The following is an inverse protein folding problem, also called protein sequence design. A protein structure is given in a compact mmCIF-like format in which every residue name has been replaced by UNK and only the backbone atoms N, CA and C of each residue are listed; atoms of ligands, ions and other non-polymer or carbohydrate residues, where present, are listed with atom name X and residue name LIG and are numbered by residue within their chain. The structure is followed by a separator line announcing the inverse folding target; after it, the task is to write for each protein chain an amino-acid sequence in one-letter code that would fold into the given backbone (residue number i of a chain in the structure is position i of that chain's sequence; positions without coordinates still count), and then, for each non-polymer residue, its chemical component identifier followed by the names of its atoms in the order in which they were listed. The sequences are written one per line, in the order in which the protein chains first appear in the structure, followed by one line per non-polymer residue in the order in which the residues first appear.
data_IF_123430935292
#
_entry.id   IF_123430935292
#
_cell.length_a   1.000
_cell.length_b   1.000
_cell.length_c   1.000
_cell.angle_alpha   90.00
_cell.angle_beta   90.00
_cell.angle_gamma   90.00
#
_symmetry.space_group_name_H-M   'P 1'
#
loop_
_entity.id
_entity.type
_entity.pdbx_description
1 polymer ?
#
# COMPACT_ATOMS: atom_id res chain seq x y z
N UNK A 1 -12.54 55.22 40.34
CA UNK A 1 -12.73 53.71 40.21
C UNK A 1 -14.22 53.38 39.45
N UNK A 2 -14.27 53.55 38.20
CA UNK A 2 -13.40 52.17 37.11
C UNK A 2 -13.76 50.76 37.15
N UNK A 3 -14.45 50.48 36.23
CA UNK A 3 -14.55 49.01 36.06
C UNK A 3 -16.22 49.20 34.76
N UNK A 4 -15.58 49.23 33.51
CA UNK A 4 -17.18 49.35 32.21
C UNK A 4 -16.99 47.67 31.91
N UNK A 5 -18.58 48.05 31.62
CA UNK A 5 -18.82 46.42 31.10
C UNK A 5 -18.26 46.60 29.91
N UNK A 6 -17.34 45.23 29.17
CA UNK A 6 -17.40 44.97 28.39
C UNK A 6 -17.78 43.70 27.92
N UNK A 7 -19.19 43.68 26.50
CA UNK A 7 -19.71 42.89 26.13
C UNK A 7 -18.67 42.00 25.54
N UNK A 8 -18.21 40.63 25.70
CA UNK A 8 -17.27 40.12 24.64
C UNK A 8 -18.47 39.20 23.78
N UNK A 9 -18.72 39.93 22.70
CA UNK A 9 -19.54 38.81 21.74
C UNK A 9 -18.69 37.82 21.05
N UNK A 10 -18.85 36.74 21.59
CA UNK A 10 -18.09 35.30 20.96
C UNK A 10 -18.41 34.81 19.60
N UNK A 11 -18.49 35.61 18.35
CA UNK A 11 -18.75 35.12 17.12
C UNK A 11 -18.11 33.73 16.99
N UNK A 12 -19.36 32.26 17.70
CA UNK A 12 -18.86 31.17 16.90
C UNK A 12 -19.06 31.38 15.44
N UNK A 13 -17.94 31.04 14.56
CA UNK A 13 -18.00 31.08 13.37
C UNK A 13 -17.94 29.60 13.15
N UNK A 14 -19.14 28.67 12.85
CA UNK A 14 -19.24 28.05 12.39
C UNK A 14 -18.81 27.38 10.65
N UNK A 15 -17.57 26.63 10.88
CA UNK A 15 -17.06 26.70 9.41
C UNK A 15 -17.83 25.39 9.18
N UNK A 16 -19.01 24.89 8.41
CA UNK A 16 -19.03 23.76 7.65
C UNK A 16 -18.43 23.48 6.71
N UNK A 17 -16.97 22.53 7.18
CA UNK A 17 -16.10 22.09 5.93
C UNK A 17 -16.90 21.37 5.04
N UNK A 18 -17.44 21.92 4.18
CA UNK A 18 -18.58 21.12 3.13
C UNK A 18 -17.24 21.20 2.10
N UNK A 19 -16.46 20.21 1.67
CA UNK A 19 -15.26 19.93 0.67
C UNK A 19 -16.07 19.32 -0.26
N UNK A 20 -16.91 20.00 -1.09
CA UNK A 20 -17.46 19.61 -2.59
C UNK A 20 -16.21 18.19 -3.34
N UNK A 21 -16.45 17.21 -3.16
CA UNK A 21 -15.82 16.59 -3.79
C UNK A 21 -16.22 16.29 -5.46
N UNK A 22 -15.04 17.35 -6.23
CA UNK A 22 -15.06 17.48 -7.26
C UNK A 22 -14.67 16.01 -7.85
N UNK A 23 -15.72 15.20 -8.64
CA UNK A 23 -15.21 13.98 -9.44
C UNK A 23 -14.21 14.20 -10.13
N UNK A 24 -12.82 13.47 -10.25
CA UNK A 24 -11.75 14.13 -10.91
C UNK A 24 -11.74 13.29 -11.74
N UNK A 25 -12.37 13.69 -13.08
CA UNK A 25 -12.08 12.89 -14.57
C UNK A 25 -10.31 12.96 -14.74
N UNK A 26 -9.91 11.96 -14.78
CA UNK A 26 -8.33 11.88 -14.71
C UNK A 26 -8.14 12.54 -16.33
N UNK A 27 -7.52 13.52 -16.34
CA UNK A 27 -7.03 14.10 -17.84
C UNK A 27 -6.00 13.18 -18.60
N UNK A 28 -6.64 13.28 -19.74
CA UNK A 28 -6.05 12.69 -20.77
C UNK A 28 -4.50 13.21 -21.02
N UNK A 29 -3.32 12.91 -20.19
CA UNK A 29 -2.25 13.49 -21.18
C UNK A 29 -1.90 13.24 -22.24
N UNK A 30 -2.36 14.29 -22.85
CA UNK A 30 -2.00 14.17 -24.59
C UNK A 30 -0.53 15.39 -24.65
N UNK A 31 0.61 15.03 -24.59
CA UNK A 31 1.71 15.58 -24.79
C UNK A 31 2.78 15.26 -25.61
N UNK A 32 2.10 15.39 -26.84
CA UNK A 32 3.16 14.92 -28.50
C UNK A 32 4.09 15.93 -28.26
N UNK A 33 5.03 16.49 -27.57
CA UNK A 33 6.51 17.33 -27.76
C UNK A 33 6.84 16.40 -27.15
N UNK A 34 8.14 16.35 -28.48
CA UNK A 34 9.94 15.83 -28.75
C UNK A 34 10.62 16.27 -27.92
N UNK A 35 10.41 16.49 -26.32
CA UNK A 35 11.32 17.12 -25.26
C UNK A 35 13.03 15.76 -25.21
N UNK A 36 14.17 16.29 -25.82
CA UNK A 36 15.18 15.87 -24.96
C UNK A 36 14.91 14.41 -24.17
N UNK A 37 15.31 13.13 -24.28
CA UNK A 37 15.10 12.14 -23.49
C UNK A 37 15.89 13.04 -21.99
N UNK A 38 15.79 12.15 -20.73
CA UNK A 38 15.77 12.41 -19.61
C UNK A 38 17.33 11.76 -19.30
N UNK A 39 18.14 12.27 -18.63
CA UNK A 39 19.13 11.09 -18.06
C UNK A 39 18.96 10.45 -16.66
N UNK A 40 19.29 8.96 -16.63
CA UNK A 40 18.74 9.21 -15.10
C UNK A 40 19.69 10.12 -13.87
N UNK A 41 18.68 10.73 -12.97
CA UNK A 41 19.98 12.05 -12.27
C UNK A 41 19.77 10.76 -11.03
N UNK A 42 21.54 10.64 -10.52
CA UNK A 42 21.84 9.79 -9.62
C UNK A 42 20.91 9.84 -7.92
N UNK A 43 20.54 11.15 -7.42
CA UNK A 43 20.03 11.23 -6.25
C UNK A 43 20.65 10.37 -5.26
N UNK A 44 19.22 9.50 -4.89
CA UNK A 44 20.14 8.41 -3.74
C UNK A 44 20.01 6.86 -4.13
N UNK A 45 20.28 7.27 -5.56
CA UNK A 45 20.53 5.89 -6.07
C UNK A 45 22.38 5.11 -5.46
N UNK A 46 22.16 4.07 -5.23
CA UNK A 46 23.55 3.36 -5.36
C UNK A 46 24.24 3.73 -6.28
N UNK A 47 25.15 4.19 -6.74
CA UNK A 47 26.19 4.47 -7.46
C UNK A 47 26.93 3.34 -8.78
N UNK A 48 26.60 1.68 -8.17
CA UNK A 48 26.56 0.62 -9.24
C UNK A 48 25.19 1.08 -10.00
N UNK A 49 24.42 1.06 -9.13
CA UNK A 49 22.64 0.97 -9.94
C UNK A 49 23.26 1.89 -10.48
N UNK A 50 23.07 3.43 -10.52
CA UNK A 50 22.83 4.59 -11.64
C UNK A 50 23.83 4.08 -12.81
N UNK A 51 24.94 3.47 -12.61
CA UNK A 51 25.69 2.81 -13.58
C UNK A 51 25.07 2.38 -14.51
N UNK A 52 24.51 0.70 -14.01
CA UNK A 52 23.70 -0.50 -14.24
C UNK A 52 22.24 0.48 -15.51
N UNK A 53 21.64 1.02 -14.52
CA UNK A 53 20.48 1.52 -15.36
C UNK A 53 20.47 2.64 -16.04
N UNK A 54 21.43 3.33 -16.49
CA UNK A 54 22.00 4.10 -17.75
C UNK A 54 22.53 3.64 -18.50
N UNK A 55 23.13 2.22 -18.34
CA UNK A 55 23.46 1.19 -19.48
C UNK A 55 22.07 0.65 -20.16
N UNK A 56 21.02 0.35 -19.22
CA UNK A 56 20.36 -0.46 -19.66
C UNK A 56 19.64 0.86 -20.51
N UNK A 57 19.28 2.24 -19.92
CA UNK A 57 18.74 3.73 -20.72
C UNK A 57 18.94 3.78 -22.10
N UNK A 58 20.71 3.99 -22.14
CA UNK A 58 21.28 3.93 -23.34
C UNK A 58 21.45 2.87 -24.19
N UNK A 59 21.10 1.58 -23.96
CA UNK A 59 21.41 0.10 -25.04
C UNK A 59 19.39 0.11 -25.27
N UNK A 60 18.32 0.67 -25.04
CA UNK A 60 17.40 0.41 -24.95
C UNK A 60 16.17 1.48 -25.31
N UNK A 61 16.91 3.08 -24.38
CA UNK A 61 15.89 4.33 -24.52
C UNK A 61 15.89 4.93 -26.08
N UNK A 62 15.00 5.93 -26.17
CA UNK A 62 14.73 6.61 -27.69
C UNK A 62 15.77 6.97 -28.35
N UNK A 63 16.98 7.42 -27.40
CA UNK A 63 18.31 7.62 -27.91
C UNK A 63 18.93 7.13 -28.60
N UNK A 64 18.66 5.50 -28.27
CA UNK A 64 19.31 4.10 -28.65
C UNK A 64 19.14 3.94 -30.54
N UNK A 65 19.90 3.77 -31.34
CA UNK A 65 19.98 3.60 -32.91
C UNK A 65 19.51 2.16 -33.23
N UNK A 66 19.08 0.93 -31.73
CA UNK A 66 17.96 -0.02 -32.24
C UNK A 66 16.94 0.13 -31.75
N UNK A 67 16.61 1.53 -31.23
CA UNK A 67 15.12 1.74 -30.79
C UNK A 67 13.96 1.88 -31.90
N UNK A 68 13.14 1.06 -31.68
CA UNK A 68 11.76 0.71 -32.07
C UNK A 68 10.61 1.59 -31.44
N UNK A 69 10.42 2.03 -32.38
CA UNK A 69 9.04 3.58 -31.61
C UNK A 69 7.42 2.61 -31.93
N UNK A 70 7.72 1.59 -32.55
CA UNK A 70 6.34 0.71 -32.93
C UNK A 70 6.99 -0.52 -32.46
N UNK A 71 7.70 -0.59 -31.27
CA UNK A 71 7.74 -1.62 -30.57
C UNK A 71 8.32 -1.24 -29.13
N UNK A 72 7.98 0.19 -28.30
CA UNK A 72 8.38 0.24 -27.05
C UNK A 72 8.73 -0.63 -26.00
N UNK A 73 9.28 -0.69 -25.58
CA UNK A 73 10.18 -1.33 -23.92
C UNK A 73 8.94 -0.79 -23.29
N UNK A 74 8.85 -1.78 -22.14
CA UNK A 74 7.98 -1.36 -21.07
C UNK A 74 8.84 -1.95 -19.79
N UNK A 75 8.38 -0.84 -18.53
CA UNK A 75 8.99 -1.17 -17.19
C UNK A 75 7.93 -1.81 -16.27
N UNK A 76 8.13 -2.52 -15.23
CA UNK A 76 7.10 -3.05 -14.31
C UNK A 76 7.34 -2.60 -12.83
N UNK A 77 6.38 -2.02 -11.78
CA UNK A 77 6.84 -1.75 -10.50
C UNK A 77 6.07 -2.04 -10.02
N UNK A 78 6.03 -2.99 -8.81
CA UNK A 78 5.71 -3.15 -7.23
C UNK A 78 5.04 -1.58 -6.84
N UNK A 79 4.10 -1.61 -5.93
CA UNK A 79 3.96 -0.19 -5.41
C UNK A 79 4.42 -0.45 -4.19
N UNK A 80 3.67 -0.84 -3.28
CA UNK A 80 3.72 -0.86 -1.78
C UNK A 80 5.35 -1.16 -0.97
N UNK A 81 6.11 -0.36 -0.16
CA UNK A 81 7.25 -0.37 -0.36
C UNK A 81 8.12 -0.70 -1.44
N UNK A 82 7.62 -0.56 -2.82
CA UNK A 82 9.30 -0.35 -3.50
C UNK A 82 8.86 1.23 -4.22
N UNK A 83 7.61 1.48 -4.76
CA UNK A 83 7.91 2.83 -5.34
C UNK A 83 7.08 3.75 -4.40
N UNK A 84 6.88 3.39 -3.21
CA UNK A 84 7.13 3.98 -1.79
C UNK A 84 7.39 3.23 -0.46
N UNK A 85 7.80 4.52 0.65
CA UNK A 85 7.92 3.76 1.45
C UNK A 85 6.62 3.29 2.66
N UNK A 86 6.38 2.50 3.14
CA UNK A 86 5.41 1.73 3.65
C UNK A 86 4.14 1.34 2.43
N UNK A 87 2.88 1.20 3.04
CA UNK A 87 2.34 0.43 2.73
C UNK A 87 0.46 1.20 2.51
N UNK A 88 -0.14 1.47 1.15
CA UNK A 88 -0.50 2.34 1.50
C UNK A 88 -2.30 1.77 1.38
N UNK A 89 -2.43 0.81 1.09
CA UNK A 89 -3.24 -0.18 1.46
C UNK A 89 -3.72 -0.38 2.88
N UNK A 90 -2.28 -0.84 3.77
CA UNK A 90 -2.76 -1.07 5.10
C UNK A 90 -2.82 0.57 5.68
N UNK A 91 -2.17 1.44 4.92
CA UNK A 91 -2.49 2.91 5.68
C UNK A 91 -4.06 3.36 5.46
N UNK A 92 -4.96 2.92 4.23
CA UNK A 92 -5.83 3.23 4.10
C UNK A 92 -6.87 2.34 5.13
N UNK A 93 -6.05 1.10 5.33
CA UNK A 93 -7.05 0.23 6.65
C UNK A 93 -7.15 0.76 8.29
N UNK A 94 -5.93 1.76 8.29
CA UNK A 94 -6.02 2.83 9.96
C UNK A 94 -6.65 3.54 9.75
N UNK A 95 -6.75 4.28 7.99
CA UNK A 95 -7.56 5.35 8.13
C UNK A 95 -9.10 4.72 7.86
N UNK A 96 -9.48 4.22 7.53
CA UNK A 96 -10.95 3.73 7.20
C UNK A 96 -11.45 3.18 8.82
N UNK A 97 -10.68 2.26 9.80
CA UNK A 97 -10.90 2.23 10.98
C UNK A 97 -11.03 3.72 11.88
N UNK A 98 -10.40 4.48 11.94
CA UNK A 98 -10.13 5.86 12.31
C UNK A 98 -11.43 6.67 12.29
N UNK A 99 -11.51 6.64 10.91
CA UNK A 99 -12.47 7.52 10.14
C UNK A 99 -14.32 6.74 10.23
N UNK A 100 -14.06 4.99 10.89
CA UNK A 100 -15.00 4.64 10.58
C UNK A 100 -16.06 4.77 9.27
N UNK A 101 -15.06 4.52 8.56
CA UNK A 101 -15.45 5.07 6.66
C UNK A 101 -16.28 3.68 6.09
N UNK A 102 -17.21 3.03 6.97
CA UNK A 102 -18.00 1.46 6.11
C UNK A 102 -19.38 1.50 6.02
N UNK A 103 -19.70 1.27 4.57
CA UNK A 103 -21.00 1.07 4.02
C UNK A 103 -21.89 -0.23 4.65
N UNK A 104 -21.61 -0.44 5.37
CA UNK A 104 -22.24 -2.09 6.39
C UNK A 104 -23.01 -1.72 7.22
N UNK A 105 -24.04 -2.43 7.23
CA UNK A 105 -25.06 -2.53 8.36
C UNK A 105 -24.19 -3.66 9.86
N UNK A 106 -24.23 -3.82 10.55
CA UNK A 106 -23.96 -4.60 11.89
C UNK A 106 -23.48 -5.99 11.43
N UNK A 107 -24.76 -6.74 10.61
CA UNK A 107 -24.99 -8.07 10.07
C UNK A 107 -24.00 -8.29 9.29
N UNK A 108 -24.09 -7.30 8.00
CA UNK A 108 -23.32 -7.06 6.71
C UNK A 108 -21.59 -6.95 7.19
N UNK A 109 -21.27 -6.42 8.64
CA UNK A 109 -20.04 -6.00 8.53
C UNK A 109 -19.62 -7.21 9.72
N UNK A 110 -20.47 -8.20 10.66
CA UNK A 110 -19.99 -9.24 11.13
C UNK A 110 -20.13 -10.60 10.40
N UNK A 111 -20.55 -10.88 9.07
CA UNK A 111 -20.20 -11.95 8.25
C UNK A 111 -19.15 -11.42 7.62
N UNK A 112 -18.70 -10.06 6.65
CA UNK A 112 -17.35 -10.09 6.45
C UNK A 112 -16.28 -10.34 7.58
N UNK A 113 -16.56 -9.73 8.55
CA UNK A 113 -15.17 -9.81 9.13
C UNK A 113 -14.78 -11.57 9.46
N UNK A 114 -15.52 -12.45 9.20
CA UNK A 114 -15.84 -14.17 9.56
C UNK A 114 -15.41 -14.53 7.98
N UNK A 115 -15.62 -13.88 7.16
CA UNK A 115 -15.78 -14.98 5.36
C UNK A 115 -14.39 -15.26 5.20
N UNK A 116 -14.14 -16.56 4.83
CA UNK A 116 -12.78 -17.14 4.75
C UNK A 116 -12.03 -17.16 5.80
N UNK A 117 -12.32 -16.64 6.72
CA UNK A 117 -11.35 -17.04 7.96
C UNK A 117 -11.70 -18.19 8.95
N UNK A 118 -10.99 -19.13 9.30
CA UNK A 118 -11.30 -20.28 10.07
C UNK A 118 -11.31 -19.94 11.37
N UNK A 119 -12.49 -21.15 11.92
CA UNK A 119 -12.14 -20.08 13.91
C UNK A 119 -10.88 -21.43 14.41
N UNK A 120 -10.99 -20.63 15.15
CA UNK A 120 -9.63 -21.24 16.51
C UNK A 120 -8.67 -20.48 16.94
N UNK A 121 -7.81 -20.82 17.83
CA UNK A 121 -6.63 -20.37 18.19
C UNK A 121 -5.65 -19.30 16.89
N UNK A 122 -4.85 -18.07 17.06
CA UNK A 122 -4.23 -17.98 16.26
C UNK A 122 -2.76 -18.37 16.68
N UNK A 123 -1.61 -18.10 16.09
CA UNK A 123 -0.61 -18.67 16.32
C UNK A 123 0.31 -17.88 17.73
N UNK A 124 0.13 -18.63 18.86
CA UNK A 124 0.57 -17.54 19.52
C UNK A 124 2.62 -17.78 19.25
N UNK A 125 2.87 -18.34 18.89
CA UNK A 125 4.09 -18.27 18.73
C UNK A 125 5.07 -16.99 17.33
N UNK A 126 3.85 -16.51 16.89
CA UNK A 126 3.85 -15.38 16.19
C UNK A 126 4.03 -14.27 16.81
N UNK A 127 2.91 -14.57 18.24
CA UNK A 127 2.52 -13.51 19.39
C UNK A 127 1.21 -13.48 19.72
N UNK A 128 0.55 -13.70 18.73
CA UNK A 128 -0.75 -13.47 18.94
C UNK A 128 -1.71 -14.32 19.90
N UNK A 129 -1.53 -13.75 21.22
CA UNK A 129 -1.92 -13.52 22.56
C UNK A 129 -2.33 -12.35 22.96
N UNK A 130 -3.16 -12.38 24.11
CA UNK A 130 -3.72 -11.28 24.73
C UNK A 130 -2.46 -10.63 25.65
N UNK A 131 -2.90 -9.67 25.90
CA UNK A 131 -1.19 -9.14 26.92
C UNK A 131 -0.94 -10.16 28.07
N UNK A 132 -1.78 -10.29 28.92
CA UNK A 132 -1.38 -11.52 29.70
C UNK A 132 -0.84 -13.19 29.10
N UNK A 133 -0.72 -13.23 27.97
CA UNK A 133 -0.54 -14.42 27.29
C UNK A 133 -1.42 -16.07 26.77
N UNK A 134 -2.63 -15.40 26.94
CA UNK A 134 -3.50 -16.62 26.68
C UNK A 134 -3.94 -16.45 25.09
N UNK A 135 -3.70 -17.37 24.03
CA UNK A 135 -4.01 -17.99 22.88
C UNK A 135 -5.61 -17.10 22.32
N UNK A 136 -5.27 -15.92 21.79
CA UNK A 136 -6.62 -15.22 21.13
C UNK A 136 -7.17 -16.18 19.84
N UNK A 137 -8.69 -16.35 20.04
CA UNK A 137 -9.60 -17.37 18.99
C UNK A 137 -10.39 -16.21 18.02
N UNK A 138 -10.49 -16.69 16.80
CA UNK A 138 -11.09 -15.93 16.11
C UNK A 138 -12.66 -15.75 16.52
N UNK A 139 -12.98 -16.80 16.77
CA UNK A 139 -14.46 -16.79 17.34
C UNK A 139 -15.01 -15.59 18.37
N UNK A 140 -13.56 -15.56 19.58
CA UNK A 140 -13.83 -14.58 20.22
C UNK A 140 -13.31 -13.54 20.39
N UNK A 141 -12.87 -12.93 19.23
CA UNK A 141 -11.92 -11.54 19.00
C UNK A 141 -12.91 -10.84 17.77
N UNK A 142 -13.75 -12.05 17.15
CA UNK A 142 -14.81 -11.39 16.02
C UNK A 142 -16.30 -11.14 17.13
N UNK A 143 -16.50 -12.04 17.82
CA UNK A 143 -17.49 -11.66 18.75
C UNK A 143 -17.29 -10.19 19.59
N UNK A 144 -16.68 -9.66 20.00
CA UNK A 144 -16.12 -8.48 20.73
C UNK A 144 -15.78 -7.50 19.21
N UNK A 145 -15.67 -7.60 18.46
CA UNK A 145 -15.49 -6.48 17.40
C UNK A 145 -17.06 -6.51 17.07
N UNK A 146 -17.56 -7.79 16.70
CA UNK A 146 -19.03 -7.26 16.26
C UNK A 146 -20.13 -6.71 17.70
N UNK A 147 -19.53 -6.59 18.56
CA UNK A 147 -20.52 -5.62 19.74
C UNK A 147 -19.59 -4.59 19.73
N UNK A 148 -18.49 -4.06 19.51
CA UNK A 148 -18.04 -2.92 19.31
C UNK A 148 -18.81 -2.20 18.16
N UNK A 149 -18.52 -2.76 17.27
CA UNK A 149 -19.33 -2.57 15.66
C UNK A 149 -20.75 -1.80 15.67
N UNK A 150 -21.62 -2.73 16.67
CA UNK A 150 -23.21 -2.55 16.72
C UNK A 150 -22.67 -1.17 17.63
N UNK A 151 -22.40 -1.13 18.09
CA UNK A 151 -22.38 0.34 19.31
C UNK A 151 -21.70 1.61 18.28
N UNK A 152 -20.79 1.01 17.64
CA UNK A 152 -20.55 2.40 16.90
C UNK A 152 -21.15 2.57 15.85
N UNK A 153 -22.12 2.01 15.08
CA UNK A 153 -23.17 2.02 14.13
C UNK A 153 -23.75 2.49 14.69
N UNK A 154 -24.61 2.47 16.03
CA UNK A 154 -25.80 2.89 16.88
C UNK A 154 -25.43 4.22 17.02
N UNK A 155 -24.15 4.81 17.45
CA UNK A 155 -24.25 6.23 17.95
C UNK A 155 -23.23 6.78 17.21
N UNK A 156 -22.18 6.47 16.25
CA UNK A 156 -21.50 7.64 15.50
C UNK A 156 -22.79 7.58 14.70
N UNK A 157 -22.47 9.73 13.83
CA UNK A 157 -23.50 10.13 13.23
C UNK A 157 -23.02 10.21 11.79
N UNK A 158 -22.02 9.42 11.22
CA UNK A 158 -21.64 8.94 9.81
C UNK A 158 -22.13 7.83 9.86
N UNK A 159 -22.62 7.03 10.94
CA UNK A 159 -23.65 5.62 10.76
C UNK A 159 -25.12 5.96 10.84
N UNK A 160 -25.33 5.26 11.97
CA UNK A 160 -27.17 5.24 12.43
C UNK A 160 -27.00 6.53 13.71
N UNK A 161 -26.30 6.92 14.04
CA UNK A 161 -26.03 8.08 15.57
C UNK A 161 -26.22 9.14 15.42
N UNK A 162 -26.13 9.78 16.42
CA UNK A 162 -25.91 11.35 16.52
C UNK A 162 -24.50 12.08 17.07
N UNK A 163 -23.74 11.42 17.49
CA UNK A 163 -22.10 11.37 17.83
C UNK A 163 -21.42 12.07 16.98
N UNK A 164 -20.69 13.06 17.24
CA UNK A 164 -19.02 13.25 16.38
C UNK A 164 -18.34 12.09 16.40
N UNK A 165 -17.22 12.29 15.52
CA UNK A 165 -16.24 11.07 15.88
C UNK A 165 -15.07 11.37 16.73
N UNK A 166 -15.17 12.68 17.37
CA UNK A 166 -14.35 13.12 18.42
C UNK A 166 -14.86 12.12 19.90
N UNK A 167 -15.87 12.70 19.90
CA UNK A 167 -16.97 11.92 21.03
C UNK A 167 -16.28 10.45 20.83
N UNK A 168 -17.04 9.41 19.73
CA UNK A 168 -16.65 8.31 19.68
C UNK A 168 -15.38 7.33 19.82
N UNK A 169 -14.18 8.72 19.37
CA UNK A 169 -12.85 8.44 19.11
C UNK A 169 -12.52 7.98 20.71
N UNK A 170 -13.40 8.67 21.89
CA UNK A 170 -13.04 8.53 23.67
C UNK A 170 -13.59 7.62 24.15
N UNK A 171 -14.20 7.16 23.07
CA UNK A 171 -15.39 5.49 23.88
C UNK A 171 -14.39 4.58 23.99
N UNK A 172 -14.77 3.26 24.86
CA UNK A 172 -14.07 2.83 25.10
C UNK A 172 -14.26 1.56 24.25
N UNK A 173 -15.83 1.32 23.34
CA UNK A 173 -15.95 0.49 22.28
C UNK A 173 -14.92 0.98 20.92
N UNK A 174 -14.78 2.23 20.75
CA UNK A 174 -14.08 2.30 19.83
C UNK A 174 -12.56 2.51 19.79
N UNK A 175 -11.93 2.65 21.10
CA UNK A 175 -10.72 2.05 21.51
C UNK A 175 -10.49 0.38 21.20
N UNK A 176 -11.52 -0.52 21.99
CA UNK A 176 -11.72 -1.83 21.79
C UNK A 176 -11.62 -2.36 20.17
N UNK A 177 -12.69 -1.98 19.50
CA UNK A 177 -12.56 -2.43 18.08
C UNK A 177 -11.49 -1.49 17.25
N UNK A 178 -10.97 -0.58 17.28
CA UNK A 178 -9.47 -0.21 16.31
C UNK A 178 -8.40 -1.44 16.94
N UNK A 179 -8.66 -1.82 18.07
CA UNK A 179 -7.25 -2.24 18.77
C UNK A 179 -7.51 -3.80 18.39
N UNK A 180 -8.70 -4.36 17.91
CA UNK A 180 -9.09 -6.03 18.08
C UNK A 180 -8.99 -6.18 16.53
N UNK A 181 -9.90 -5.26 15.64
CA UNK A 181 -9.88 -5.14 14.46
C UNK A 181 -8.33 -5.09 13.53
N UNK A 182 -7.39 -4.59 13.91
CA UNK A 182 -6.32 -4.23 13.58
C UNK A 182 -5.15 -5.30 14.19
N UNK A 183 -5.43 -5.97 15.19
CA UNK A 183 -5.25 -7.16 16.06
C UNK A 183 -5.65 -8.51 14.50
N UNK A 184 -6.96 -8.28 14.81
CA UNK A 184 -7.48 -9.50 13.62
C UNK A 184 -6.38 -9.39 12.27
N UNK A 185 -6.67 -8.32 11.89
CA UNK A 185 -5.80 -8.50 10.41
C UNK A 185 -4.57 -8.99 10.35
N UNK A 186 -3.56 -8.44 10.97
CA UNK A 186 -2.27 -8.95 11.46
C UNK A 186 -2.43 -10.32 11.74
N UNK A 187 -2.84 -10.77 12.39
CA UNK A 187 -3.15 -12.10 13.03
C UNK A 187 -3.63 -13.01 12.12
N UNK A 188 -4.93 -13.04 10.63
CA UNK A 188 -5.23 -13.58 9.58
C UNK A 188 -3.86 -13.70 8.88
N UNK A 189 -3.42 -12.48 8.45
CA UNK A 189 -2.09 -12.76 7.39
C UNK A 189 -0.55 -13.25 7.64
N UNK A 190 -0.90 -12.89 9.11
CA UNK A 190 0.73 -14.26 9.62
C UNK A 190 0.28 -15.53 10.04
N UNK A 191 -1.07 -15.74 10.28
CA UNK A 191 -1.62 -17.23 10.84
C UNK A 191 -1.72 -18.33 9.43
N UNK A 192 -2.46 -17.36 8.35
CA UNK A 192 -3.35 -18.38 7.30
C UNK A 192 -2.26 -18.05 5.43
N UNK A 193 -2.92 -19.15 5.33
CA UNK A 193 -2.58 -18.31 3.64
C UNK A 193 -2.65 -17.18 3.26
N UNK A 194 -1.55 -16.36 2.81
CA UNK A 194 -1.60 -14.79 2.09
C UNK A 194 -2.90 -14.39 1.68
N UNK A 195 -3.44 -15.40 0.88
CA UNK A 195 -4.84 -14.80 0.14
C UNK A 195 -5.79 -14.82 0.79
N UNK A 196 -5.95 -15.33 2.10
CA UNK A 196 -7.20 -15.25 3.08
C UNK A 196 -6.79 -13.48 3.50
N UNK A 197 -5.88 -13.17 4.28
CA UNK A 197 -5.61 -11.81 4.73
C UNK A 197 -5.74 -10.75 3.82
N UNK A 198 -4.62 -10.48 2.59
CA UNK A 198 -4.93 -9.91 1.57
C UNK A 198 -6.30 -9.60 0.82
N UNK A 199 -7.29 -10.60 0.35
CA UNK A 199 -8.35 -10.64 0.37
C UNK A 199 -9.48 -9.79 1.29
N UNK A 200 -9.07 -9.70 2.47
CA UNK A 200 -9.76 -9.91 3.86
C UNK A 200 -10.29 -8.03 3.85
N UNK A 201 -8.74 -7.57 3.56
CA UNK A 201 -8.61 -5.66 3.97
C UNK A 201 -9.51 -5.45 2.97
N UNK A 202 -9.55 -6.60 1.59
CA UNK A 202 -10.83 -5.55 0.57
C UNK A 202 -11.85 -5.16 0.50
N UNK A 203 -12.42 -6.81 1.49
CA UNK A 203 -13.59 -7.00 1.52
C UNK A 203 -14.58 -5.62 2.36
N UNK A 204 -13.68 -5.15 3.20
CA UNK A 204 -13.84 -3.70 3.75
C UNK A 204 -14.81 -2.54 3.31
N UNK A 205 -14.34 -2.56 1.62
CA UNK A 205 -15.21 -1.50 0.78
C UNK A 205 -16.08 -1.89 0.18
N UNK A 206 -17.28 -3.29 0.76
CA UNK A 206 -18.09 -4.00 0.36
C UNK A 206 -19.27 -2.17 0.82
N UNK A 207 -19.88 -2.02 -0.67
CA UNK A 207 -21.04 -1.50 -0.18
C UNK A 207 -20.73 0.50 -1.00
N UNK A 208 -19.02 0.86 -1.17
CA UNK A 208 -18.64 1.87 -1.46
C UNK A 208 -18.74 2.06 -3.45
N UNK A 209 -19.17 3.10 -3.44
CA UNK A 209 -18.51 3.36 -5.33
C UNK A 209 -17.43 3.50 -5.43
N UNK A 210 -16.75 3.18 -6.63
CA UNK A 210 -15.37 3.63 -7.15
C UNK A 210 -14.95 4.92 -6.61
N UNK A 211 -15.68 6.11 -7.00
CA UNK A 211 -15.71 7.31 -6.55
C UNK A 211 -15.43 7.07 -5.13
N UNK A 212 -16.06 6.75 -4.29
CA UNK A 212 -16.07 7.21 -2.67
C UNK A 212 -15.02 6.10 -2.00
N UNK A 213 -14.40 5.07 -2.74
CA UNK A 213 -12.92 4.28 -2.07
C UNK A 213 -11.80 5.12 -2.70
N UNK A 214 -12.01 5.55 -4.21
CA UNK A 214 -10.59 6.05 -4.24
C UNK A 214 -10.69 7.71 -3.85
N UNK A 215 -11.24 8.81 -3.27
CA UNK A 215 -11.41 10.03 -2.72
C UNK A 215 -10.83 9.28 -0.98
N UNK A 216 -11.35 8.51 -0.67
CA UNK A 216 -11.00 7.81 0.60
C UNK A 216 -9.44 7.46 0.55
N UNK A 217 -9.27 6.73 -0.54
CA UNK A 217 -7.93 6.54 -0.71
C UNK A 217 -6.65 7.72 -0.65
N UNK A 218 -7.40 8.79 -1.56
CA UNK A 218 -6.87 10.39 -1.20
C UNK A 218 -6.70 10.80 -0.51
N UNK A 219 -7.25 10.73 0.36
CA UNK A 219 -7.23 11.35 1.86
C UNK A 219 -6.58 10.51 3.11
N UNK A 220 -6.20 9.31 3.22
CA UNK A 220 -5.62 8.58 3.37
C UNK A 220 -4.41 8.93 2.92
N UNK A 221 -4.07 8.83 1.62
CA UNK A 221 -2.00 9.22 1.27
C UNK A 221 -2.06 10.69 2.10
N UNK A 222 -2.81 11.28 1.49
CA UNK A 222 -2.45 13.14 1.81
C UNK A 222 -1.95 13.07 3.68
N UNK A 223 -2.91 12.29 4.51
CA UNK A 223 -3.20 12.42 5.99
C UNK A 223 -1.07 11.97 5.86
N UNK A 224 -1.49 10.73 5.72
CA UNK A 224 0.05 9.60 5.96
C UNK A 224 1.47 10.19 5.51
N UNK A 225 0.82 10.89 4.41
CA UNK A 225 2.43 11.76 3.97
C UNK A 225 2.66 12.56 4.86
N UNK A 226 1.79 13.68 5.73
CA UNK A 226 1.74 14.44 6.68
C UNK A 226 2.11 13.88 7.79
N UNK A 227 2.06 12.54 8.09
CA UNK A 227 2.25 12.12 9.27
C UNK A 227 3.80 11.50 9.77
N UNK A 228 4.14 11.42 10.93
CA UNK A 228 5.70 10.85 11.12
C UNK A 228 5.78 9.39 11.04
N UNK A 229 7.02 9.21 10.57
CA UNK A 229 7.42 7.79 10.65
C UNK A 229 7.43 7.07 12.27
N UNK A 230 6.59 6.15 12.50
CA UNK A 230 6.51 5.47 13.77
C UNK A 230 5.54 4.06 13.96
N UNK A 231 5.89 3.25 15.28
CA UNK A 231 5.60 2.38 15.67
C UNK A 231 4.47 3.06 16.75
N UNK A 232 3.15 2.26 16.67
CA UNK A 232 2.25 2.89 17.27
C UNK A 232 1.34 1.37 17.97
N UNK A 233 1.71 1.16 19.05
CA UNK A 233 0.79 0.36 19.84
C UNK A 233 -0.75 0.62 20.62
N UNK A 234 -1.42 -0.23 19.49
CA UNK A 234 -2.88 -0.15 20.19
C UNK A 234 -3.71 -1.13 21.06
N UNK A 235 -3.04 -0.89 22.23
CA UNK A 235 -3.78 -1.62 23.61
C UNK A 235 -5.34 -1.20 23.39
N UNK A 236 -6.10 -2.69 23.42
CA UNK A 236 -7.74 -2.65 23.54
C UNK A 236 -8.32 -2.55 25.28
N UNK A 237 -9.55 -2.38 25.04
CA UNK A 237 -10.21 -1.71 26.11
C UNK A 237 -10.04 -3.00 27.80
N UNK A 238 -8.92 -2.40 28.44
CA UNK A 238 -9.31 -3.12 29.83
C UNK A 238 -10.84 -2.77 30.26
N UNK A 239 -11.29 -1.89 30.21
CA UNK A 239 -12.57 -1.70 30.77
C UNK A 239 -13.50 -3.04 30.29
N UNK A 240 -13.42 -2.91 28.69
CA UNK A 240 -14.10 -3.84 28.02
C UNK A 240 -13.27 -5.46 27.60
N UNK A 241 -12.90 -6.11 28.29
CA UNK A 241 -12.21 -6.95 27.84
C UNK A 241 -12.88 -7.93 26.62
N UNK A 242 -13.72 -8.03 26.44
CA UNK A 242 -14.82 -9.19 26.32
C UNK A 242 -14.37 -10.45 26.06
N UNK A 243 -14.74 -11.45 25.02
CA UNK A 243 -14.55 -12.77 25.32
C UNK A 243 -12.91 -13.13 24.89
N UNK A 244 -12.08 -12.36 24.08
CA UNK A 244 -11.10 -12.51 23.57
C UNK A 244 -9.51 -11.91 24.94
N UNK A 245 -10.36 -11.02 26.00
CA UNK A 245 -9.52 -10.50 26.37
C UNK A 245 -9.10 -9.37 25.59
N UNK A 246 -7.95 -8.60 26.57
CA UNK A 246 -7.12 -7.53 25.95
C UNK A 246 -6.09 -7.70 24.98
N UNK A 247 -6.26 -7.29 24.07
CA UNK A 247 -4.95 -7.49 22.83
C UNK A 247 -4.24 -6.08 22.93
N UNK A 248 -2.79 -6.56 22.04
CA UNK A 248 -2.36 -4.90 21.42
C UNK A 248 -1.75 -5.24 20.49
N UNK A 249 -1.86 -4.66 19.44
CA UNK A 249 -1.15 -4.70 17.66
C UNK A 249 -0.47 -3.24 17.71
N UNK A 250 0.36 -3.76 16.97
CA UNK A 250 1.36 -2.31 16.54
C UNK A 250 1.53 -2.26 14.96
N UNK A 251 1.23 -1.08 14.87
CA UNK A 251 0.97 -0.56 13.49
C UNK A 251 2.46 0.34 12.96
N UNK A 252 2.85 0.38 11.81
CA UNK A 252 4.30 1.59 11.31
C UNK A 252 3.29 2.43 10.72
N UNK A 253 2.84 3.63 11.17
CA UNK A 253 2.37 4.72 10.30
C UNK A 253 3.39 5.45 9.61
N UNK A 254 2.62 6.06 8.61
CA UNK A 254 3.70 6.96 7.79
C UNK A 254 3.77 6.36 6.17
N UNK A 255 3.99 6.96 5.54
CA UNK A 255 4.10 6.54 4.11
C UNK A 255 4.94 7.97 3.51
N UNK A 256 5.89 8.17 2.87
CA UNK A 256 7.03 8.62 1.63
C UNK A 256 7.26 8.41 0.49
N UNK A 257 7.37 9.37 -0.35
CA UNK A 257 7.53 9.33 -2.27
C UNK A 257 9.31 8.67 -1.83
N UNK A 258 9.17 7.43 -2.57
CA UNK A 258 10.86 7.31 -3.54
C UNK A 258 10.75 8.34 -4.26
N UNK A 259 11.58 9.65 -4.28
CA UNK A 259 12.13 10.23 -5.22
C UNK A 259 12.78 9.76 -6.37
N UNK A 260 13.36 8.88 -6.05
CA UNK A 260 14.12 7.79 -7.03
C UNK A 260 13.22 7.36 -8.01
N UNK A 261 12.15 6.42 -7.08
CA UNK A 261 10.99 5.88 -8.16
C UNK A 261 10.68 6.45 -9.19
N UNK A 262 10.56 7.96 -8.68
CA UNK A 262 8.92 8.94 -9.04
C UNK A 262 9.98 9.04 -10.03
N UNK A 263 11.32 9.87 -10.27
CA UNK A 263 11.93 10.38 -11.31
C UNK A 263 12.25 9.10 -12.33
N UNK A 264 12.44 8.22 -11.61
CA UNK A 264 12.84 7.07 -12.66
C UNK A 264 11.66 6.61 -13.46
N UNK A 265 10.66 6.73 -13.27
CA UNK A 265 9.50 6.51 -13.78
C UNK A 265 9.06 7.85 -15.22
N UNK A 266 9.55 8.94 -14.66
CA UNK A 266 9.73 10.01 -15.51
C UNK A 266 10.95 9.88 -16.94
N UNK A 267 11.57 9.67 -16.12
CA UNK A 267 12.83 8.92 -16.99
C UNK A 267 12.40 8.23 -18.06
N UNK A 268 12.03 6.77 -17.41
CA UNK A 268 11.45 5.98 -18.54
C UNK A 268 10.25 6.18 -19.61
N UNK A 269 9.45 7.14 -19.07
CA UNK A 269 8.65 7.62 -20.49
C UNK A 269 8.96 8.41 -21.27
N UNK A 270 9.74 9.41 -20.53
CA UNK A 270 10.61 10.52 -21.36
C UNK A 270 11.39 9.65 -22.43
N UNK A 271 12.17 8.18 -22.43
CA UNK A 271 13.19 7.52 -23.08
C UNK A 271 12.13 6.55 -23.92
N UNK A 272 10.93 6.80 -23.60
CA UNK A 272 9.75 5.81 -25.02
C UNK A 272 9.79 4.26 -24.42
N UNK A 273 10.16 4.63 -22.82
CA UNK A 273 9.86 2.92 -22.23
C UNK A 273 8.52 3.49 -21.10
N UNK A 274 7.34 2.27 -22.03
CA UNK A 274 5.91 2.18 -20.87
C UNK A 274 6.44 2.14 -19.58
N UNK A 275 5.50 2.63 -18.53
CA UNK A 275 5.57 2.21 -17.04
C UNK A 275 4.57 1.77 -16.89
N UNK A 276 4.37 0.20 -16.06
CA UNK A 276 3.10 -0.09 -15.48
C UNK A 276 3.84 -0.58 -14.28
N UNK A 277 2.25 -0.51 -12.95
CA UNK A 277 2.41 -1.06 -11.80
C UNK A 277 1.88 -2.77 -11.77
N UNK A 278 2.42 -3.10 -10.76
CA UNK A 278 1.88 -4.90 -10.81
C UNK A 278 1.78 -4.69 -9.12
N UNK A 279 0.70 -4.23 -8.17
CA UNK A 279 0.55 -4.77 -7.18
C UNK A 279 -0.08 -5.51 -6.74
N UNK A 280 -0.45 -5.96 -5.35
CA UNK A 280 -0.75 -7.37 -4.54
C UNK A 280 -1.99 -6.34 -3.78
N UNK A 281 -2.30 -5.04 -4.04
CA UNK A 281 -3.22 -4.33 -3.66
C UNK A 281 -4.22 -4.05 -4.01
N UNK A 282 -5.59 -3.37 -3.94
CA UNK A 282 -6.25 -3.44 -4.77
C UNK A 282 -6.17 -2.34 -5.77
N UNK A 283 -6.39 -2.32 -7.40
CA UNK A 283 -6.06 -1.62 -8.55
C UNK A 283 -6.51 -0.25 -8.14
N UNK A 284 -7.62 -0.26 -7.90
CA UNK A 284 -8.22 1.18 -7.66
C UNK A 284 -7.68 1.82 -6.02
N UNK A 285 -7.26 1.35 -5.37
CA UNK A 285 -6.35 2.18 -4.19
C UNK A 285 -5.48 2.53 -5.07
N UNK A 286 -4.49 1.85 -5.56
CA UNK A 286 -2.93 2.26 -5.82
C UNK A 286 -3.05 3.20 -7.27
N UNK A 287 -3.57 3.00 -8.16
CA UNK A 287 -4.78 3.96 -9.26
C UNK A 287 -4.53 5.58 -8.84
N UNK A 288 -4.87 5.96 -7.72
CA UNK A 288 -4.98 6.96 -7.02
C UNK A 288 -3.77 7.67 -6.48
N UNK A 289 -2.83 6.76 -6.10
CA UNK A 289 -1.66 7.01 -5.71
C UNK A 289 -0.47 7.17 -6.81
N UNK A 290 -0.83 7.03 -7.61
CA UNK A 290 0.10 6.12 -8.84
C UNK A 290 -0.21 6.91 -9.98
N UNK A 291 -1.79 7.77 -9.79
CA UNK A 291 -2.09 8.49 -11.27
C UNK A 291 -2.31 10.13 -11.03
N UNK A 292 -2.55 10.00 -9.53
CA UNK A 292 -3.12 11.31 -9.37
C UNK A 292 -1.52 12.63 -9.27
N UNK A 293 -1.72 13.59 -10.01
CA UNK A 293 -0.88 14.80 -10.08
C UNK A 293 -0.10 15.09 -8.64
N UNK A 294 -0.65 15.43 -7.79
CA UNK A 294 -0.42 15.98 -6.46
C UNK A 294 0.65 14.74 -5.86
N UNK A 295 0.39 13.66 -6.26
CA UNK A 295 1.87 12.80 -6.05
C UNK A 295 3.24 12.34 -6.72
N UNK A 296 2.72 12.77 -8.16
CA UNK A 296 3.75 13.26 -9.00
C UNK A 296 4.25 11.87 -9.96
N UNK A 297 3.82 10.74 -9.64
CA UNK A 297 3.69 9.55 -10.72
C UNK A 297 3.94 9.59 -11.89
N UNK A 298 2.67 10.18 -12.09
CA UNK A 298 1.78 9.94 -13.72
C UNK A 298 1.78 8.65 -14.40
N UNK A 299 1.10 7.70 -13.74
CA UNK A 299 0.91 6.00 -14.08
C UNK A 299 -0.53 6.44 -14.92
N UNK A 300 -1.10 6.28 -15.92
CA UNK A 300 -2.02 6.26 -16.15
C UNK A 300 -3.28 4.64 -15.15
N UNK A 301 -4.18 5.27 -15.20
CA UNK A 301 -5.04 4.05 -14.81
C UNK A 301 -5.30 2.30 -15.23
N UNK A 302 -4.81 2.50 -17.05
CA UNK A 302 -4.89 1.56 -17.50
C UNK A 302 -3.47 0.35 -17.41
N UNK A 303 -2.74 1.09 -16.35
CA UNK A 303 -1.71 0.82 -16.46
C UNK A 303 -0.91 0.28 -15.11
N UNK A 304 -2.20 0.33 -14.27
CA UNK A 304 -2.03 -0.39 -12.82
C UNK A 304 -2.76 -1.65 -12.91
N UNK A 305 -2.11 -2.83 -12.62
CA UNK A 305 -2.92 -4.05 -13.00
C UNK A 305 -2.47 -4.93 -11.29
N UNK A 306 -3.57 -4.53 -10.58
CA UNK A 306 -3.79 -5.13 -8.90
C UNK A 306 -4.27 -6.06 -8.66
N UNK A 307 -4.84 -6.81 -7.72
CA UNK A 307 -5.99 -7.22 -6.88
C UNK A 307 -7.30 -6.48 -7.27
N UNK A 308 -8.37 -7.16 -7.19
CA UNK A 308 -9.97 -6.62 -8.23
C UNK A 308 -10.80 -7.52 -7.11
N UNK A 309 -11.96 -6.71 -6.96
CA UNK A 309 -13.11 -7.01 -6.23
C UNK A 309 -14.39 -6.81 -7.20
N UNK A 310 -15.02 -7.74 -6.93
CA UNK A 310 -16.53 -7.70 -8.33
C UNK A 310 -17.38 -6.36 -8.18
N UNK A 311 -17.43 -5.66 -8.90
CA UNK A 311 -19.03 -4.92 -8.83
C UNK A 311 -20.20 -5.08 -9.07
N UNK A 312 -21.07 -4.60 -8.17
CA UNK A 312 -22.87 -4.92 -8.33
C UNK A 312 -23.26 -3.64 -8.25
N UNK A 313 -23.94 -2.87 -9.42
CA UNK A 313 -25.10 -2.02 -9.43
C UNK A 313 -24.05 -0.69 -9.15
N UNK A 314 -22.83 -0.93 -9.49
CA UNK A 314 -21.64 0.34 -9.42
C UNK A 314 -20.65 0.07 -8.03
N UNK A 315 -21.59 -0.79 -7.30
CA UNK A 315 -20.69 -0.59 -6.06
C UNK A 315 -19.58 -1.85 -5.92
N UNK A 316 -18.90 -2.00 -4.66
CA UNK A 316 -18.18 -3.06 -4.62
C UNK A 316 -18.60 -3.97 -3.59
N UNK A 317 -18.72 -5.31 -4.41
CA UNK A 317 -19.10 -6.44 -3.28
C UNK A 317 -17.83 -7.17 -2.73
N UNK A 318 -18.23 -7.52 -1.42
CA UNK A 318 -17.12 -8.65 -0.67
C UNK A 318 -16.89 -9.67 -1.66
N UNK A 319 -16.59 -9.77 -2.53
CA UNK A 319 -15.76 -10.93 -3.49
C UNK A 319 -14.84 -10.86 -4.70
N UNK A 320 -13.93 -11.23 -4.42
CA UNK A 320 -12.40 -11.58 -5.25
C UNK A 320 -12.82 -11.81 -7.07
N UNK A 321 -12.31 -10.69 -7.71
CA UNK A 321 -12.85 -11.22 -9.02
C UNK A 321 -12.58 -12.46 -9.59
N UNK A 322 -13.36 -13.14 -10.13
CA UNK A 322 -13.41 -14.80 -10.64
C UNK A 322 -12.64 -14.49 -12.01
N UNK A 323 -11.87 -15.52 -12.01
CA UNK A 323 -11.01 -15.85 -13.27
C UNK A 323 -9.91 -14.63 -12.94
N UNK A 324 -9.54 -13.77 -12.14
CA UNK A 324 -8.75 -12.88 -11.98
C UNK A 324 -7.56 -13.48 -11.38
N UNK A 325 -6.14 -12.93 -12.06
CA UNK A 325 -5.01 -13.62 -10.89
C UNK A 325 -5.22 -12.86 -9.39
N UNK A 326 -4.65 -14.06 -8.74
CA UNK A 326 -4.28 -13.22 -7.33
C UNK A 326 -2.69 -12.46 -7.29
N UNK A 327 -2.87 -11.54 -7.86
CA UNK A 327 -1.83 -11.06 -7.88
C UNK A 327 -0.49 -10.53 -7.03
N UNK A 328 0.05 -11.19 -6.74
CA UNK A 328 0.97 -11.93 -5.34
C UNK A 328 1.51 -13.48 -6.20
N UNK A 329 3.03 -12.92 -5.61
CA UNK A 329 4.67 -14.34 -5.91
C UNK A 329 4.33 -14.09 -7.64
N UNK A 330 4.25 -15.71 -7.71
CA UNK A 330 3.71 -16.11 -9.30
C UNK A 330 2.72 -15.49 -10.15
N UNK A 331 1.80 -14.92 -9.28
CA UNK A 331 0.64 -14.45 -9.57
C UNK A 331 0.68 -13.22 -10.84
N UNK A 332 1.46 -12.17 -9.93
CA UNK A 332 2.26 -10.87 -10.49
C UNK A 332 2.84 -11.42 -11.94
N UNK A 333 3.73 -12.48 -12.28
CA UNK A 333 3.83 -12.88 -13.78
C UNK A 333 2.97 -13.10 -14.40
N UNK A 334 1.57 -14.21 -13.52
CA UNK A 334 0.64 -14.48 -14.57
C UNK A 334 -0.11 -13.39 -15.19
N UNK A 335 -0.12 -12.05 -13.88
CA UNK A 335 -1.06 -11.02 -14.51
C UNK A 335 -0.27 -9.80 -15.64
N UNK A 336 1.22 -10.00 -15.35
CA UNK A 336 2.28 -9.58 -16.55
C UNK A 336 1.85 -9.94 -18.17
N UNK A 337 1.83 -11.17 -17.81
CA UNK A 337 1.84 -12.39 -19.42
C UNK A 337 0.62 -11.56 -19.67
N UNK A 338 -0.48 -11.83 -19.29
CA UNK A 338 -1.41 -11.57 -19.73
C UNK A 338 -2.58 -10.24 -20.09
N UNK A 339 -1.47 -9.74 -19.41
CA UNK A 339 -2.62 -7.79 -19.25
C UNK A 339 -1.02 -7.22 -20.52
N UNK A 340 0.17 -7.58 -20.88
CA UNK A 340 0.85 -7.02 -21.33
C UNK A 340 1.70 -7.94 -22.70
N UNK A 341 2.74 -8.81 -21.89
CA UNK A 341 3.44 -9.92 -22.50
C UNK A 341 2.80 -10.54 -23.78
N UNK A 342 1.51 -11.24 -23.67
CA UNK A 342 0.20 -11.41 -25.07
C UNK A 342 -0.05 -10.91 -25.96
N UNK A 343 -0.23 -9.27 -25.65
CA UNK A 343 -0.40 -7.96 -26.32
C UNK A 343 0.65 -7.44 -27.36
N UNK A 344 2.05 -7.70 -26.73
CA UNK A 344 3.38 -6.77 -26.25
C UNK A 344 4.34 -7.78 -27.80
N UNK A 345 3.92 -9.21 -26.93
CA UNK A 345 4.68 -10.32 -28.06
C UNK A 345 6.39 -10.13 -27.18
N UNK A 346 6.82 -9.68 -25.64
CA UNK A 346 7.98 -9.67 -24.98
C UNK A 346 7.33 -9.27 -24.07
N UNK A 347 8.68 -9.67 -22.70
CA UNK A 347 8.64 -9.05 -21.72
C UNK A 347 9.23 -7.66 -21.19
N UNK A 348 9.11 -7.86 -19.76
CA UNK A 348 9.41 -6.57 -19.24
C UNK A 348 10.98 -6.12 -19.13
N UNK A 349 11.20 -5.24 -19.83
CA UNK A 349 13.03 -4.61 -19.82
C UNK A 349 13.27 -4.22 -18.21
N UNK A 350 12.59 -4.14 -17.43
CA UNK A 350 12.97 -4.05 -16.27
C UNK A 350 11.84 -3.73 -15.07
N UNK A 351 12.36 -4.29 -14.57
CA UNK A 351 11.11 -4.79 -12.90
C UNK A 351 11.50 -4.44 -11.09
N UNK A 352 10.77 -3.86 -11.06
CA UNK A 352 10.94 -3.28 -9.41
C UNK A 352 10.22 -4.41 -8.12
N UNK A 353 10.80 -4.68 -7.15
CA UNK A 353 9.88 -5.22 -6.28
C UNK A 353 10.98 -5.26 -4.88
N UNK A 354 10.22 -5.37 -3.89
CA UNK A 354 11.22 -5.38 -2.57
C UNK A 354 10.78 -6.83 -1.45
N UNK A 355 9.54 -7.74 -2.18
CA UNK A 355 9.13 -8.53 -1.25
C UNK A 355 8.81 -10.01 -1.93
N UNK A 356 8.90 -11.22 -1.22
CA UNK A 356 8.37 -12.42 -1.86
C UNK A 356 6.96 -11.98 -3.05
N UNK A 357 6.41 -11.32 -2.62
CA UNK A 357 5.41 -11.01 -3.62
C UNK A 357 5.85 -10.60 -5.00
N UNK A 358 6.91 -10.05 -5.41
CA UNK A 358 7.73 -9.96 -6.45
C UNK A 358 8.38 -10.30 -6.72
N UNK A 359 8.86 -11.45 -6.32
CA UNK A 359 10.48 -12.64 -6.79
C UNK A 359 10.22 -13.63 -7.58
N UNK A 360 8.84 -13.47 -8.27
CA UNK A 360 8.74 -14.10 -9.20
C UNK A 360 8.68 -13.19 -10.60
N UNK A 361 8.04 -11.90 -10.87
CA UNK A 361 7.84 -11.40 -11.97
C UNK A 361 9.78 -10.62 -11.83
N UNK A 362 10.12 -10.42 -10.80
CA UNK A 362 11.61 -10.33 -11.23
C UNK A 362 12.57 -11.15 -11.78
N UNK A 363 12.33 -12.52 -11.68
CA UNK A 363 13.17 -13.68 -12.49
C UNK A 363 12.26 -14.24 -14.03
N UNK A 364 11.24 -14.23 -14.12
CA UNK A 364 10.21 -15.33 -14.85
C UNK A 364 10.41 -14.71 -16.35
N UNK A 365 11.23 -13.16 -16.08
CA UNK A 365 10.76 -12.59 -17.87
C UNK A 365 12.55 -12.86 -18.49
N UNK A 366 13.11 -13.55 -19.58
CA UNK A 366 14.04 -13.70 -20.27
C UNK A 366 14.42 -12.21 -20.62
N UNK A 367 13.58 -11.36 -21.03
CA UNK A 367 13.62 -9.82 -21.51
C UNK A 367 14.30 -8.75 -20.44
N UNK A 368 13.93 -9.03 -19.37
CA UNK A 368 14.17 -8.26 -18.27
C UNK A 368 15.83 -8.21 -18.17
N UNK A 369 16.10 -7.30 -18.66
CA UNK A 369 17.68 -6.84 -18.70
C UNK A 369 18.48 -6.43 -16.91
N UNK A 370 17.03 -5.83 -16.03
CA UNK A 370 17.55 -5.32 -14.99
C UNK A 370 16.16 -5.75 -13.81
N UNK A 371 16.40 -6.56 -13.15
CA UNK A 371 15.88 -6.59 -11.80
C UNK A 371 15.97 -5.79 -10.28
N UNK A 372 15.33 -4.49 -10.15
CA UNK A 372 15.49 -3.71 -9.07
C UNK A 372 14.85 -4.27 -8.02
N UNK A 373 15.33 -4.62 -6.47
CA UNK A 373 14.68 -4.71 -5.58
C UNK A 373 15.18 -3.99 -4.15
N UNK A 374 14.13 -3.17 -3.98
CA UNK A 374 14.22 -1.91 -2.55
C UNK A 374 14.37 -2.98 -1.30
N UNK A 375 15.90 -2.88 -0.88
CA UNK A 375 16.38 -3.78 0.19
C UNK A 375 15.61 -3.90 1.68
N UNK A 376 14.89 -4.38 1.38
CA UNK A 376 13.85 -4.78 3.32
C UNK A 376 14.49 -5.53 4.26
N UNK A 377 15.61 -6.26 3.63
CA UNK A 377 16.34 -7.43 4.36
C UNK A 377 15.41 -8.74 4.63
N UNK A 378 14.51 -8.85 3.19
CA UNK A 378 13.48 -10.16 3.66
C UNK A 378 14.18 -11.38 3.73
N UNK A 379 13.89 -12.17 4.55
CA UNK A 379 13.74 -13.40 4.13
C UNK A 379 13.14 -14.32 2.69
N UNK A 380 13.15 -15.35 3.02
CA UNK A 380 12.30 -16.16 2.14
C UNK A 380 12.68 -16.26 0.30
N UNK A 381 11.80 -16.13 -0.51
CA UNK A 381 12.54 -16.09 -1.85
C UNK A 381 12.81 -14.98 -2.65
N UNK A 382 12.47 -13.10 -2.12
CA UNK A 382 12.85 -12.57 -2.16
C UNK A 382 14.41 -12.25 -1.42
N UNK A 383 14.43 -12.66 -0.48
CA UNK A 383 15.82 -13.31 0.16
C UNK A 383 17.02 -13.84 -0.46
N UNK A 384 16.75 -15.03 -1.24
CA UNK A 384 17.62 -15.93 -2.39
C UNK A 384 18.07 -14.54 -3.43
N UNK A 385 16.76 -13.95 -3.83
CA UNK A 385 16.95 -12.80 -4.99
C UNK A 385 17.87 -12.06 -4.35
N UNK A 386 17.78 -11.43 -3.06
CA UNK A 386 19.00 -10.41 -2.90
C UNK A 386 20.13 -10.65 -2.46
N UNK A 387 20.55 -12.22 -2.01
CA UNK A 387 21.67 -12.73 -2.30
C UNK A 387 22.37 -12.58 -3.86
N UNK A 388 21.76 -13.06 -4.44
CA UNK A 388 22.18 -13.09 -5.97
C UNK A 388 22.73 -11.56 -6.32
N UNK A 389 21.92 -10.56 -6.01
CA UNK A 389 21.90 -8.93 -6.19
C UNK A 389 22.86 -8.79 -5.51
N UNK A 390 23.37 -8.91 -4.18
CA UNK A 390 24.50 -8.49 -3.48
C UNK A 390 26.10 -9.13 -4.11
N UNK A 391 25.22 -10.61 -4.83
CA UNK A 391 26.86 -10.87 -5.38
C UNK A 391 27.12 -10.83 -6.32
N UNK A 392 26.37 -9.51 -7.17
CA UNK A 392 26.50 -8.90 -8.56
C UNK A 392 26.70 -7.59 -8.30
N UNK A 393 26.90 -6.96 -7.29
CA UNK A 393 27.17 -5.52 -7.06
C UNK A 393 28.71 -5.45 -7.60
N UNK A 394 28.31 -3.96 -8.69
CA UNK A 394 29.00 -3.17 -9.37
C UNK A 394 29.19 -4.12 -10.52
N UNK A 395 28.66 -5.39 -11.19
CA UNK A 395 28.89 -6.16 -12.25
C UNK A 395 27.96 -5.41 -13.41
N UNK A 396 29.11 -5.07 -14.44
CA UNK A 396 28.32 -4.21 -15.58
C UNK A 396 26.80 -4.84 -15.99
N UNK A 397 26.92 -5.93 -16.18
CA UNK A 397 25.59 -6.83 -16.83
C UNK A 397 24.29 -7.52 -15.35
N UNK A 398 24.83 -7.28 -13.91
CA UNK A 398 23.78 -7.53 -13.12
C UNK A 398 22.83 -7.50 -13.58
N UNK A 399 21.88 -8.67 -12.99
CA UNK A 399 20.55 -9.37 -13.90
C UNK A 399 19.39 -8.62 -12.70
N UNK A 400 20.18 -9.12 -11.24
CA UNK A 400 19.38 -8.12 -9.95
C UNK A 400 20.39 -7.26 -9.77
N UNK A 401 19.66 -6.27 -8.62
CA UNK A 401 20.53 -5.24 -8.43
C UNK A 401 19.85 -4.48 -6.80
N UNK A 402 20.59 -4.36 -5.73
CA UNK A 402 19.90 -4.19 -4.71
C UNK A 402 19.76 -2.74 -4.20
N UNK A 403 18.88 -1.82 -3.89
CA UNK A 403 18.82 -0.14 -3.36
C UNK A 403 18.60 0.08 -2.25
N UNK A 404 19.14 0.15 -1.42
CA UNK A 404 19.63 0.43 0.45
C UNK A 404 18.25 1.80 0.14
N UNK A 405 17.58 1.61 1.51
CA UNK A 405 16.38 2.94 2.23
C UNK A 405 17.05 2.45 3.77
N UNK A 406 16.75 3.72 4.12
CA UNK A 406 16.47 4.07 5.58
C UNK A 406 15.31 4.34 6.01
N UNK A 407 14.77 3.45 6.91
CA UNK A 407 13.37 3.49 7.38
C UNK A 407 12.86 4.30 8.08
N UNK A 408 14.01 4.85 8.91
CA UNK A 408 13.72 5.82 9.76
C UNK A 408 13.12 7.20 9.34
N UNK A 409 13.39 7.24 7.43
CA UNK A 409 13.81 8.69 7.14
C UNK A 409 12.26 8.61 6.47
N UNK A 410 12.20 6.98 5.51
CA UNK A 410 11.46 6.69 4.74
C UNK A 410 12.61 7.05 3.25
N UNK A 411 13.15 7.06 3.25
CA UNK A 411 14.09 7.34 1.96
C UNK A 411 15.09 6.53 1.64
N UNK A 412 15.87 6.39 0.42
CA UNK A 412 16.26 5.94 -0.39
C UNK A 412 17.90 6.34 0.50
N UNK A 413 18.88 5.36 0.19
CA UNK A 413 20.31 5.86 0.97
C UNK A 413 21.36 5.04 -0.36
N UNK A 414 22.22 5.86 -0.48
CA UNK A 414 23.03 6.11 -1.71
C UNK A 414 24.48 4.90 -1.81
N UNK A 415 23.51 3.67 -1.67
CA UNK A 415 23.97 2.22 -0.64
C UNK A 415 23.04 1.35 -0.96
N UNK A 416 23.73 0.00 -1.38
CA UNK A 416 22.71 -1.49 -1.65
C UNK A 416 22.41 -1.73 0.17
N UNK A 417 22.97 -1.12 1.29
CA UNK A 417 22.12 -1.70 2.24
C UNK A 417 21.34 -0.91 2.82
N UNK A 418 20.67 -1.35 3.84
CA UNK A 418 19.41 -0.48 4.74
C UNK A 418 19.70 -0.32 6.17
N UNK A 419 19.03 0.76 6.48
CA UNK A 419 18.92 1.01 8.17
C UNK A 419 17.42 0.46 8.29
N UNK A 420 17.35 -0.54 9.13
CA UNK A 420 15.94 -0.77 9.48
C UNK A 420 15.63 0.55 10.50
N UNK A 421 14.14 0.36 10.98
CA UNK A 421 13.48 1.33 11.50
C UNK A 421 14.44 0.83 13.16
N UNK A 422 14.45 2.08 14.05
CA UNK A 422 15.21 1.99 15.18
C UNK A 422 16.30 1.99 15.10
N UNK A 423 17.29 1.07 14.14
CA UNK A 423 18.42 1.34 14.02
C UNK A 423 19.67 2.36 12.86
N UNK A 424 20.65 1.93 13.56
CA UNK A 424 21.36 2.95 12.83
C UNK A 424 22.48 2.81 11.84
N UNK A 425 23.22 1.07 12.26
CA UNK A 425 23.68 0.47 11.51
C UNK A 425 23.42 0.06 9.73
N UNK A 426 24.11 0.80 8.78
CA UNK A 426 23.32 -0.10 7.34
C UNK A 426 23.83 -1.73 7.47
N UNK A 427 22.73 -2.16 7.04
CA UNK A 427 22.70 -3.81 6.77
C UNK A 427 22.60 -4.27 5.46
N UNK A 428 23.60 -4.96 4.30
CA UNK A 428 22.75 -5.73 3.04
C UNK A 428 21.74 -6.44 3.39
N UNK A 429 21.67 -7.19 4.08
CA UNK A 429 20.95 -9.05 4.00
C UNK A 429 20.24 -8.84 5.75
N UNK A 430 19.48 -10.01 5.23
CA UNK A 430 18.56 -10.09 6.57
C UNK A 430 19.59 -10.95 8.14
#
# INVERSE_FOLDING_TARGET
MKTGRRHFVRSLASASAAMAAAAWSPARAASDASAAPLSLTPGRWSPHNVARLRAVLAAHGASSPSYRADRRPYAVFDWDNTSIMNDCEEALLMHQIDGLHYRLTPGQFSAILRQGVPDGPFDAKLGYTTIDGKPVRMEDIAADVDSDYRWLHANYQGLGGDKPLDEIHRSEPFKDFRAKLYFLYDAICDTYPVEIGYKWIMYWYAGMTRDELQAMAYQSNVANLGDALRKVAYESSRALPGRAGVVAATHFHGIRIHEEIRAMMDTLRSNGIDVYVSTASLDDVVRVFAGHPAFGYGVPDANVIGMRLVTADGKYVNEYAPNWQFNYGPGKTVGIRNALQSKKGYGPLLVFGDSDGDAWMLRDFADTAVGVIVNRMKKGEIGVDSRKAAEQIGAKDARLVLQGRNENTGLMVADERSIKYGKRDPKLLA
#
